data_IF_246580292680
#
_entry.id   IF_246580292680
#
_cell.length_a   1.000
_cell.length_b   1.000
_cell.length_c   1.000
_cell.angle_alpha   90.00
_cell.angle_beta   90.00
_cell.angle_gamma   90.00
#
_symmetry.space_group_name_H-M   'P 1'
#
loop_
_entity.id
_entity.type
_entity.pdbx_description
1 polymer ?
#
# COMPACT_ATOMS: atom_id res chain seq x y z
N UNK A 1 -19.69 9.56 25.08
CA UNK A 1 -18.79 9.26 24.73
C UNK A 1 -17.75 7.95 24.24
N UNK A 2 -16.93 7.78 23.20
CA UNK A 2 -16.28 6.62 22.73
C UNK A 2 -15.33 6.55 23.41
N UNK A 3 -15.31 5.33 24.03
CA UNK A 3 -13.65 5.10 24.43
C UNK A 3 -12.72 5.13 23.58
N UNK A 4 -11.47 5.76 23.55
CA UNK A 4 -10.30 5.88 23.06
C UNK A 4 -9.34 4.80 23.89
N UNK A 5 -9.38 3.49 22.85
CA UNK A 5 -7.85 3.09 23.55
C UNK A 5 -7.02 2.76 22.92
N UNK A 6 -6.04 3.89 23.33
CA UNK A 6 -4.67 3.89 22.21
C UNK A 6 -4.24 2.38 22.20
N UNK A 7 -3.71 1.67 22.77
CA UNK A 7 -3.02 0.64 22.83
C UNK A 7 -2.96 -0.61 22.61
N UNK A 8 -4.14 -0.97 22.09
CA UNK A 8 -4.93 -2.35 21.58
C UNK A 8 -4.50 -2.36 19.73
N UNK A 9 -4.55 -1.11 18.91
CA UNK A 9 -4.72 -1.24 18.15
C UNK A 9 -3.45 -0.77 17.40
N UNK A 10 -2.47 -0.64 17.59
CA UNK A 10 -0.89 -0.42 17.11
C UNK A 10 -0.49 -1.92 16.34
N UNK A 11 -0.28 -3.40 17.46
CA UNK A 11 0.18 -4.63 17.10
C UNK A 11 -1.13 -4.55 16.35
N UNK A 12 -2.05 -4.63 16.46
CA UNK A 12 -2.95 -5.43 15.22
C UNK A 12 -3.10 -5.75 13.56
N UNK A 13 -2.53 -4.07 13.45
CA UNK A 13 -2.17 -3.83 11.93
C UNK A 13 -0.87 -4.07 11.26
N UNK A 14 -0.10 -4.58 11.80
CA UNK A 14 1.43 -5.55 10.69
C UNK A 14 0.65 -6.75 10.90
N UNK A 15 0.61 -6.98 9.24
CA UNK A 15 0.11 -8.67 8.59
C UNK A 15 1.42 -9.08 7.59
N UNK A 16 2.80 -8.58 8.19
CA UNK A 16 4.04 -8.88 7.80
C UNK A 16 3.99 -8.31 6.25
N UNK A 17 5.07 -8.64 5.70
CA UNK A 17 5.68 -8.02 4.25
C UNK A 17 4.34 -8.47 3.21
N UNK A 18 3.82 -7.40 2.56
CA UNK A 18 2.73 -7.90 1.68
C UNK A 18 2.84 -7.99 0.02
N UNK A 19 2.60 -8.79 -0.82
CA UNK A 19 2.93 -8.90 -2.20
C UNK A 19 3.43 -7.63 -2.84
N UNK A 20 2.59 -6.40 -2.70
CA UNK A 20 3.00 -5.49 -3.30
C UNK A 20 4.95 -4.72 -3.42
N UNK A 21 5.51 -5.39 -2.31
CA UNK A 21 6.26 -5.54 -2.08
C UNK A 21 7.52 -6.02 -2.75
N UNK A 22 7.27 -7.28 -3.21
CA UNK A 22 7.74 -7.93 -3.79
C UNK A 22 7.39 -7.67 -4.97
N UNK A 23 6.02 -7.39 -5.71
CA UNK A 23 5.94 -7.13 -7.09
C UNK A 23 6.54 -5.44 -7.28
N UNK A 24 6.75 -4.76 -6.64
CA UNK A 24 7.35 -3.45 -6.76
C UNK A 24 8.91 -3.63 -6.80
N UNK A 25 9.49 -5.13 -6.10
CA UNK A 25 11.22 -5.27 -6.19
C UNK A 25 11.07 -6.15 -7.61
N UNK A 26 10.15 -7.11 -8.19
CA UNK A 26 9.96 -7.49 -9.92
C UNK A 26 10.24 -6.86 -10.99
N UNK A 27 9.98 -5.43 -10.78
CA UNK A 27 9.17 -4.14 -11.53
C UNK A 27 10.26 -3.17 -11.33
N UNK A 28 11.71 -3.62 -10.11
CA UNK A 28 12.37 -2.65 -10.11
C UNK A 28 11.97 -1.34 -9.87
N UNK A 29 10.64 -1.16 -9.15
CA UNK A 29 10.24 -0.29 -8.80
C UNK A 29 10.88 0.92 -7.46
N UNK A 30 10.63 1.59 -7.05
CA UNK A 30 10.54 2.84 -6.23
C UNK A 30 9.41 3.26 -5.46
N UNK A 31 9.50 3.62 -4.32
CA UNK A 31 8.22 4.06 -3.80
C UNK A 31 7.89 5.70 -4.57
N UNK A 32 9.38 6.35 -4.73
CA UNK A 32 8.94 7.64 -5.70
C UNK A 32 8.26 7.23 -6.89
N UNK A 33 8.65 6.33 -7.87
CA UNK A 33 8.29 6.10 -9.03
C UNK A 33 7.07 5.32 -9.19
N UNK A 34 6.31 5.12 -8.08
CA UNK A 34 4.65 4.92 -7.86
C UNK A 34 3.98 6.45 -7.32
N UNK A 35 4.53 6.73 -7.04
CA UNK A 35 4.40 8.35 -6.39
C UNK A 35 4.22 9.09 -7.59
N UNK A 36 5.31 9.14 -8.53
CA UNK A 36 4.88 9.66 -9.44
C UNK A 36 4.32 9.49 -10.60
N UNK A 37 4.13 8.35 -10.91
CA UNK A 37 2.71 7.52 -11.34
C UNK A 37 1.63 7.79 -10.80
N UNK A 38 1.20 8.33 -9.77
CA UNK A 38 0.00 8.30 -9.36
C UNK A 38 -0.53 9.43 -10.01
N UNK A 39 -1.51 9.48 -10.35
CA UNK A 39 -3.03 10.55 -10.82
C UNK A 39 -3.55 11.79 -9.33
N UNK A 40 -3.26 10.84 -8.35
CA UNK A 40 -4.02 11.22 -6.85
C UNK A 40 -2.97 11.45 -6.12
N UNK A 41 -3.35 11.94 -4.86
CA UNK A 41 -2.70 12.69 -4.04
C UNK A 41 -1.69 10.84 -3.21
N UNK A 42 -0.87 10.79 -3.54
CA UNK A 42 -0.53 9.42 -2.82
C UNK A 42 1.16 9.56 -2.30
N UNK A 43 1.77 9.44 -1.32
CA UNK A 43 2.93 9.72 -0.70
C UNK A 43 3.79 8.40 -0.52
N UNK A 44 5.31 8.61 -0.02
CA UNK A 44 6.20 7.68 -0.17
C UNK A 44 6.10 7.19 1.37
N UNK A 45 5.01 7.56 2.07
CA UNK A 45 4.79 7.04 3.49
C UNK A 45 3.75 5.85 3.07
N UNK A 46 2.96 6.23 2.46
CA UNK A 46 1.68 5.48 2.17
C UNK A 46 2.21 3.72 1.53
N UNK A 47 2.97 4.15 0.64
CA UNK A 47 3.88 3.57 -0.12
C UNK A 47 4.83 2.83 0.45
N UNK A 48 5.32 2.87 1.23
CA UNK A 48 6.34 2.17 2.44
C UNK A 48 5.83 1.19 3.39
N UNK A 49 4.78 2.26 3.62
CA UNK A 49 2.83 1.19 4.80
C UNK A 49 2.76 0.13 4.29
N UNK A 50 2.26 0.21 3.03
CA UNK A 50 1.85 -0.79 1.66
C UNK A 50 2.71 -2.15 1.79
N UNK A 51 4.09 -1.97 1.55
CA UNK A 51 5.37 -2.96 1.55
C UNK A 51 4.94 -3.45 3.23
N UNK A 52 5.47 -2.46 4.13
CA UNK A 52 5.70 -3.38 5.43
C UNK A 52 4.54 -4.47 5.82
N UNK A 53 3.57 -3.88 5.43
CA UNK A 53 1.96 -4.36 5.73
C UNK A 53 1.52 -3.93 6.90
N UNK A 54 1.47 -2.48 7.06
CA UNK A 54 1.10 -1.60 7.49
C UNK A 54 -0.61 -2.06 6.88
N UNK A 55 -1.84 -2.21 7.68
CA UNK A 55 -3.06 -1.97 7.36
C UNK A 55 -3.72 -0.39 6.40
N UNK A 56 -3.77 -0.70 5.90
CA UNK A 56 -4.26 0.43 5.02
C UNK A 56 -5.94 0.85 4.86
N UNK A 57 -6.30 1.73 4.50
CA UNK A 57 -7.96 2.24 4.36
C UNK A 57 -8.14 1.62 2.83
N UNK A 58 -9.23 1.32 2.25
CA UNK A 58 -9.74 1.13 1.25
C UNK A 58 -9.23 2.17 0.32
N UNK A 59 -9.46 3.64 -0.03
CA UNK A 59 -8.80 4.71 -0.60
C UNK A 59 -7.68 4.33 -0.46
N UNK A 60 -6.72 4.72 0.61
CA UNK A 60 -5.27 4.41 -0.08
C UNK A 60 -4.89 2.60 -0.43
N UNK A 61 -5.45 2.07 -0.62
CA UNK A 61 -5.36 1.01 -1.05
C UNK A 61 -5.42 0.97 -2.59
N UNK A 62 -6.56 1.58 -2.91
CA UNK A 62 -6.99 2.41 -4.42
C UNK A 62 -6.44 2.84 -5.34
N UNK A 63 -5.52 4.03 -4.42
CA UNK A 63 -4.39 4.94 -4.81
C UNK A 63 -2.85 3.60 -5.26
N UNK A 64 -3.11 2.73 -4.23
CA UNK A 64 -1.54 2.63 -4.78
C UNK A 64 -1.87 1.56 -5.65
N UNK A 65 -3.12 0.92 -5.78
CA UNK A 65 -3.61 -0.32 -6.67
C UNK A 65 -3.24 0.64 -8.06
N UNK A 66 -4.18 2.00 -8.01
CA UNK A 66 -4.40 2.92 -9.96
C UNK A 66 -2.71 3.28 -10.07
N UNK A 67 -1.68 3.49 -9.13
CA UNK A 67 -0.03 4.02 -9.35
C UNK A 67 0.49 2.74 -9.63
N UNK A 68 0.15 1.32 -9.49
CA UNK A 68 1.33 0.91 -9.74
C UNK A 68 0.84 0.07 -10.84
N UNK A 69 -0.17 0.13 -11.06
CA UNK A 69 -1.10 -0.53 -12.87
C UNK A 69 -0.58 0.79 -13.80
N UNK A 70 -0.71 1.89 -13.49
CA UNK A 70 0.30 3.08 -13.73
C UNK A 70 1.48 2.97 -14.48
N UNK A 71 2.35 2.49 -12.91
CA UNK A 71 4.16 2.67 -12.87
C UNK A 71 3.73 0.92 -13.95
N UNK A 72 3.78 0.17 -13.84
CA UNK A 72 3.96 -0.96 -14.57
C UNK A 72 2.96 -1.56 -16.35
N UNK A 73 2.40 -0.43 -16.45
CA UNK A 73 1.64 -0.66 -17.52
C UNK A 73 0.70 -2.07 -17.47
N UNK A 74 0.15 -2.48 -15.92
CA UNK A 74 -0.10 -3.79 -15.72
C UNK A 74 -1.59 -3.59 -15.34
N UNK A 75 -2.53 -4.93 -15.20
CA UNK A 75 -3.67 -4.77 -14.38
C UNK A 75 -3.71 -5.81 -13.43
N UNK A 76 -3.31 -5.10 -12.33
CA UNK A 76 -3.22 -5.77 -10.87
C UNK A 76 -4.58 -5.70 -10.48
N UNK A 77 -5.09 -6.59 -9.51
CA UNK A 77 -6.07 -6.11 -8.35
C UNK A 77 -6.05 -6.13 -7.01
N UNK A 78 -6.19 -5.42 -5.90
CA UNK A 78 -6.10 -5.43 -4.79
C UNK A 78 -5.62 -6.61 -4.03
N UNK A 79 -6.18 -8.05 -4.45
CA UNK A 79 -6.33 -8.98 -4.04
C UNK A 79 -4.43 -8.99 -4.37
N UNK A 80 -3.92 -8.98 -5.51
CA UNK A 80 -2.42 -9.15 -5.58
C UNK A 80 -1.56 -8.39 -4.97
N UNK A 81 -1.98 -6.99 -4.54
CA UNK A 81 -1.55 -6.49 -3.47
C UNK A 81 -1.30 -6.60 -2.57
N UNK A 82 -2.88 -6.94 -1.55
CA UNK A 82 -2.52 -7.37 0.07
C UNK A 82 -3.70 -8.60 0.39
N UNK A 83 -3.00 -9.46 0.88
CA UNK A 83 -3.65 -10.61 1.61
C UNK A 83 -5.20 -10.14 2.94
N UNK A 84 -5.60 -9.21 2.95
CA UNK A 84 -6.14 -8.58 4.05
C UNK A 84 -7.64 -7.61 3.41
#
# INVERSE_FOLDING_TARGET
>A
MKAFCPMCDEIVRNLGPQPIGRIMAEHGLTPHDLVAASTEQLTHKMVARACKGRRLTPNAQAKVLAALNGATQQQYRRTDLFTY
#
